data_IF_427602615320
#
_entry.id   IF_427602615320
#
_cell.length_a   1.000
_cell.length_b   1.000
_cell.length_c   1.000
_cell.angle_alpha   90.00
_cell.angle_beta   90.00
_cell.angle_gamma   90.00
#
_symmetry.space_group_name_H-M   'P 1'
#
loop_
_entity.id
_entity.type
_entity.pdbx_description
1 polymer ?
#
# COMPACT_ATOMS: atom_id res chain seq x y z
N UNK A 1 -21.33 8.57 -0.15
CA UNK A 1 -20.23 7.43 -0.48
C UNK A 1 -19.09 8.44 -0.71
N UNK A 2 -18.68 9.48 -1.48
CA UNK A 2 -17.29 10.12 -1.67
C UNK A 2 -16.80 10.60 -0.09
N UNK A 3 -17.96 11.16 0.24
CA UNK A 3 -17.29 12.34 1.79
C UNK A 3 -16.98 10.77 2.75
N UNK A 4 -17.35 10.13 3.33
CA UNK A 4 -16.48 8.36 3.61
C UNK A 4 -15.05 8.49 3.32
N UNK A 5 -15.00 8.44 2.16
CA UNK A 5 -13.96 7.82 1.19
C UNK A 5 -12.82 9.13 1.61
N UNK A 6 -13.22 10.42 1.26
CA UNK A 6 -12.52 11.69 1.99
C UNK A 6 -11.86 11.56 3.34
N UNK A 7 -13.24 11.08 4.37
CA UNK A 7 -12.73 11.22 5.57
C UNK A 7 -11.95 10.42 6.35
N UNK A 8 -12.22 9.09 5.10
CA UNK A 8 -11.34 8.14 5.53
C UNK A 8 -10.10 8.37 4.94
N UNK A 9 -9.65 9.01 3.90
CA UNK A 9 -8.22 9.19 3.44
C UNK A 9 -7.46 9.93 4.17
N UNK A 10 -8.11 11.44 4.61
CA UNK A 10 -7.40 12.25 5.92
C UNK A 10 -6.90 11.49 7.20
N UNK A 11 -8.28 10.80 7.55
CA UNK A 11 -8.17 9.86 9.14
C UNK A 11 -7.03 8.86 9.15
N UNK A 12 -6.89 8.43 7.82
CA UNK A 12 -6.03 6.96 8.24
C UNK A 12 -4.75 7.65 7.37
N UNK A 13 -4.63 8.94 7.04
CA UNK A 13 -3.04 9.06 5.84
C UNK A 13 -3.07 8.51 5.04
N UNK A 14 -3.67 8.96 3.86
CA UNK A 14 -3.67 7.55 2.58
C UNK A 14 -3.65 8.95 1.75
N UNK A 15 -3.00 8.43 0.69
CA UNK A 15 -2.62 9.15 -0.60
C UNK A 15 -2.78 8.67 -1.78
N UNK A 16 -3.07 9.58 -2.91
CA UNK A 16 -3.76 9.82 -4.10
C UNK A 16 -3.54 8.33 -5.15
N UNK A 17 -3.52 7.31 -5.58
CA UNK A 17 -2.65 6.93 -5.96
C UNK A 17 -2.65 7.04 -8.03
N UNK A 18 -1.68 7.05 -8.39
CA UNK A 18 -1.65 7.36 -9.76
C UNK A 18 -1.50 6.52 -10.99
N UNK A 19 -2.30 6.18 -11.90
CA UNK A 19 -2.33 5.25 -12.85
C UNK A 19 -1.28 5.47 -13.92
N UNK A 20 -0.98 3.82 -14.54
CA UNK A 20 -0.22 4.02 -15.31
C UNK A 20 -0.21 2.91 -17.05
N UNK A 21 0.19 3.17 -18.37
CA UNK A 21 -0.50 2.33 -19.32
C UNK A 21 0.39 1.05 -19.14
N UNK A 22 1.58 1.02 -18.42
CA UNK A 22 2.00 -0.39 -18.33
C UNK A 22 1.62 -1.20 -17.50
N UNK A 23 1.82 -2.80 -17.01
CA UNK A 23 1.60 -3.39 -15.91
C UNK A 23 2.87 -3.34 -15.02
N UNK A 24 2.60 -3.19 -13.78
CA UNK A 24 2.93 -2.88 -12.90
C UNK A 24 2.81 -2.57 -11.46
N UNK A 25 3.22 -2.21 -10.17
CA UNK A 25 2.87 -1.73 -9.19
C UNK A 25 4.07 -1.79 -8.17
N UNK A 26 4.26 0.10 -7.61
CA UNK A 26 4.63 0.58 -7.05
C UNK A 26 4.43 1.26 -6.02
N UNK A 27 4.75 0.92 -5.03
CA UNK A 27 4.25 1.14 -3.26
C UNK A 27 5.37 1.54 -2.94
N UNK A 28 5.34 2.85 -2.32
CA UNK A 28 6.27 3.84 -1.18
C UNK A 28 5.95 3.47 0.19
N UNK A 29 6.50 3.33 1.15
CA UNK A 29 5.60 2.96 2.97
C UNK A 29 4.09 2.42 2.90
N UNK A 30 4.46 1.14 2.11
CA UNK A 30 2.75 0.19 2.15
C UNK A 30 2.93 -0.01 3.08
N UNK A 31 1.92 0.12 3.61
CA UNK A 31 0.97 -0.07 5.14
C UNK A 31 -0.35 -1.02 4.63
N UNK A 32 -0.41 -2.24 5.95
CA UNK A 32 -1.60 -2.95 5.51
C UNK A 32 -2.97 -2.26 6.14
N UNK A 33 -4.14 -1.78 5.78
CA UNK A 33 -4.90 -0.80 6.39
C UNK A 33 -5.42 -1.89 7.32
N UNK A 34 -5.96 -2.94 7.58
CA UNK A 34 -6.67 -3.20 8.87
C UNK A 34 -5.69 -3.76 9.77
N UNK A 35 -4.76 -4.51 9.35
CA UNK A 35 -3.47 -4.63 10.09
C UNK A 35 -2.72 -3.51 11.52
N UNK A 36 -2.65 -2.56 10.69
CA UNK A 36 -1.81 -1.22 11.18
C UNK A 36 -3.31 -0.50 12.34
N UNK A 37 -4.24 -1.11 12.07
CA UNK A 37 -5.53 -0.78 13.06
C UNK A 37 -5.67 -1.38 14.24
N UNK A 38 -5.24 -2.58 14.12
CA UNK A 38 -5.57 -3.73 15.07
C UNK A 38 -4.56 -3.92 15.55
N UNK A 39 -3.11 -3.73 15.54
CA UNK A 39 -1.28 -4.05 16.27
C UNK A 39 -1.92 -2.81 17.42
N UNK A 40 -1.32 -2.85 18.78
CA UNK A 40 -0.79 -2.36 19.59
C UNK A 40 0.63 -1.63 19.63
N UNK A 41 1.16 -1.97 18.48
CA UNK A 41 2.25 -1.58 18.45
C UNK A 41 2.44 -1.27 16.55
N UNK A 42 3.22 -0.25 16.30
CA UNK A 42 3.77 0.32 15.18
C UNK A 42 3.67 0.00 14.00
N UNK A 43 2.60 -0.31 13.07
CA UNK A 43 3.09 -1.14 11.84
C UNK A 43 4.05 -1.01 11.36
N UNK A 44 5.09 -1.61 11.02
CA UNK A 44 6.61 -0.99 10.13
C UNK A 44 5.91 -1.49 8.43
N UNK A 45 5.94 0.46 7.74
CA UNK A 45 5.27 0.24 6.41
C UNK A 45 6.86 -0.70 5.05
N UNK A 46 5.96 -0.74 4.46
CA UNK A 46 7.49 -1.54 3.12
C UNK A 46 7.01 -1.27 1.81
N UNK A 47 8.27 -1.36 1.37
CA UNK A 47 8.40 -1.07 -0.39
C UNK A 47 7.64 -2.31 -1.00
N UNK A 48 7.11 -1.47 -2.47
CA UNK A 48 6.59 -2.85 -3.66
C UNK A 48 7.10 -1.78 -4.89
N UNK A 49 8.06 -3.16 -6.15
CA UNK A 49 8.12 -2.97 -7.45
C UNK A 49 8.24 -4.12 -8.06
N UNK A 50 6.98 -3.84 -8.95
CA UNK A 50 6.86 -4.96 -9.84
C UNK A 50 6.84 -3.94 -11.21
N UNK A 51 6.96 -4.82 -12.21
CA UNK A 51 7.77 -4.61 -13.45
C UNK A 51 7.06 -5.30 -14.44
N UNK A 52 7.38 -4.68 -15.88
CA UNK A 52 7.15 -5.99 -16.77
C UNK A 52 8.60 -6.99 -16.48
N UNK A 53 9.59 -6.14 -16.09
CA UNK A 53 11.05 -6.92 -16.41
C UNK A 53 10.75 -7.46 -14.92
N UNK A 54 10.25 -7.33 -13.68
CA UNK A 54 10.35 -7.85 -12.53
C UNK A 54 8.54 -8.30 -11.78
N UNK A 55 8.25 -9.41 -12.67
CA UNK A 55 6.85 -9.59 -12.46
C UNK A 55 6.42 -10.60 -11.82
N UNK A 56 7.64 -11.65 -10.73
CA UNK A 56 7.15 -12.46 -9.77
C UNK A 56 8.54 -12.32 -8.45
N UNK A 57 7.70 -12.04 -7.46
CA UNK A 57 8.77 -12.02 -6.15
C UNK A 57 8.88 -13.62 -5.40
N UNK A 58 9.74 -14.01 -5.28
CA UNK A 58 9.99 -15.07 -4.10
C UNK A 58 10.12 -14.43 -2.90
N UNK A 59 8.94 -14.44 -1.86
CA UNK A 59 9.36 -13.92 -0.58
C UNK A 59 9.81 -15.33 0.72
N UNK A 60 10.98 -15.43 1.06
CA UNK A 60 11.39 -16.84 2.10
C UNK A 60 11.53 -15.84 3.25
N UNK A 61 11.67 -16.31 4.24
CA UNK A 61 11.45 -15.78 6.04
C UNK A 61 11.34 -17.27 7.04
N UNK A 62 11.37 -17.20 7.89
CA UNK A 62 11.31 -18.38 8.87
C UNK A 62 9.46 -18.10 9.02
#
# INVERSE_FOLDING_TARGET
MLVNLAERAYALNYTCPTFSDKPGIRIIEGRHPVVEQVLNEPFIANPLTLSPQRRMLIITGP
#
